data_IF_177985449244
#
_entry.id   IF_177985449244
#
_cell.length_a   1.000
_cell.length_b   1.000
_cell.length_c   1.000
_cell.angle_alpha   90.00
_cell.angle_beta   90.00
_cell.angle_gamma   90.00
#
_symmetry.space_group_name_H-M   'P 1'
#
loop_
_entity.id
_entity.type
_entity.pdbx_description
1 polymer ?
#
# COMPACT_ATOMS: atom_id res chain seq x y z
N UNK A 1 4.09 0.09 -0.70
CA UNK A 1 3.45 -0.46 -1.09
C UNK A 1 3.97 -0.74 -2.65
N UNK A 2 4.80 -2.13 -3.04
CA UNK A 2 5.43 -1.64 -4.64
C UNK A 2 5.02 -2.46 -5.85
N UNK A 3 4.20 -3.29 -4.95
CA UNK A 3 3.88 -4.37 -5.71
C UNK A 3 2.80 -4.10 -6.95
N UNK A 4 2.34 -4.42 -7.98
CA UNK A 4 1.11 -4.87 -8.84
C UNK A 4 0.12 -5.77 -7.91
N UNK A 5 -0.58 -5.40 -6.80
CA UNK A 5 -1.21 -6.47 -6.00
C UNK A 5 -0.91 -7.22 -5.07
N UNK A 6 0.17 -6.79 -4.33
CA UNK A 6 0.81 -7.20 -3.25
C UNK A 6 0.36 -6.77 -2.46
N UNK A 7 -0.93 -7.25 -1.97
CA UNK A 7 -1.81 -7.24 -0.27
C UNK A 7 -1.59 -7.88 0.65
N UNK A 8 -1.70 -9.40 0.89
CA UNK A 8 -2.00 -10.09 1.74
C UNK A 8 -0.64 -10.55 2.27
N UNK A 9 -0.33 -11.00 1.17
CA UNK A 9 1.11 -11.70 1.81
C UNK A 9 2.25 -10.69 2.08
N UNK A 10 2.31 -9.41 1.75
CA UNK A 10 3.12 -8.57 2.34
C UNK A 10 2.84 -8.12 3.68
N UNK A 11 1.19 -7.97 3.94
CA UNK A 11 0.56 -7.50 5.04
C UNK A 11 0.96 -8.62 6.46
N UNK A 12 0.85 -9.86 5.96
CA UNK A 12 1.08 -11.22 7.07
C UNK A 12 2.58 -11.34 6.97
N UNK A 13 3.65 -11.21 5.99
CA UNK A 13 4.75 -10.67 6.60
C UNK A 13 5.08 -9.66 7.46
N UNK A 14 4.76 -8.69 7.47
CA UNK A 14 4.84 -7.01 8.17
C UNK A 14 4.13 -7.67 9.49
N UNK A 15 3.40 -8.11 9.42
CA UNK A 15 2.43 -8.09 11.04
C UNK A 15 3.31 -9.17 11.98
N UNK A 16 4.27 -10.08 11.18
CA UNK A 16 4.73 -11.45 11.48
C UNK A 16 6.32 -11.55 12.14
N UNK A 17 6.74 -10.02 11.76
CA UNK A 17 8.16 -9.54 12.02
C UNK A 17 7.90 -8.73 13.25
N UNK A 18 9.37 -8.70 13.50
CA UNK A 18 9.86 -8.07 14.64
C UNK A 18 10.08 -6.98 14.26
N UNK A 19 10.02 -6.28 13.45
CA UNK A 19 10.43 -4.87 12.85
C UNK A 19 10.03 -4.87 11.20
N UNK A 20 9.26 -3.60 10.89
CA UNK A 20 8.94 -3.18 9.92
C UNK A 20 9.57 -2.08 9.23
N UNK A 21 10.61 -1.90 8.22
CA UNK A 21 10.76 -0.58 7.91
C UNK A 21 10.36 -0.91 6.40
N UNK A 22 9.80 0.89 6.35
CA UNK A 22 9.21 1.31 4.97
C UNK A 22 10.64 2.06 4.19
N UNK A 23 10.79 1.92 3.00
CA UNK A 23 11.91 2.49 1.99
C UNK A 23 11.10 2.87 0.87
N UNK A 24 10.99 4.36 0.49
CA UNK A 24 10.08 5.13 -0.40
C UNK A 24 10.79 6.48 -1.05
N UNK A 25 10.85 7.03 -1.69
CA UNK A 25 11.37 8.14 -2.41
C UNK A 25 10.48 9.05 -2.15
N UNK A 26 10.46 10.23 -2.04
CA UNK A 26 9.80 11.46 -1.61
C UNK A 26 8.55 11.77 -2.17
N UNK A 27 8.70 11.70 -3.27
CA UNK A 27 7.15 11.90 -4.23
C UNK A 27 5.98 10.49 -4.18
N UNK A 28 6.76 9.89 -2.96
CA UNK A 28 5.52 8.66 -2.36
C UNK A 28 4.90 9.52 -1.22
N UNK A 29 5.73 10.59 -0.38
CA UNK A 29 5.20 11.08 0.67
C UNK A 29 3.76 11.90 0.12
N UNK A 30 2.66 11.84 0.94
CA UNK A 30 1.54 12.84 1.03
C UNK A 30 0.90 13.19 2.06
N UNK A 31 0.36 14.71 2.31
CA UNK A 31 -0.66 14.91 2.97
C UNK A 31 -1.17 14.45 3.31
N UNK A 32 -1.83 13.59 2.46
CA UNK A 32 -3.50 12.87 3.02
C UNK A 32 -3.60 12.17 1.81
N UNK A 33 -4.40 10.78 2.57
CA UNK A 33 -4.45 9.25 1.84
C UNK A 33 -5.48 9.91 0.98
N UNK A 34 -5.92 8.77 -0.14
CA UNK A 34 -7.11 8.37 -1.20
C UNK A 34 -6.55 9.24 -2.52
N UNK A 35 -5.48 9.75 -3.04
CA UNK A 35 -5.04 10.20 -4.29
C UNK A 35 -4.58 9.63 -5.10
N UNK A 36 -4.31 8.06 -4.52
CA UNK A 36 -4.48 7.37 -5.36
C UNK A 36 -5.10 6.02 -5.18
N UNK A 37 -5.81 4.92 -6.08
CA UNK A 37 -7.02 4.24 -5.68
C UNK A 37 -6.49 3.39 -5.06
N UNK A 38 -7.35 3.19 -3.67
CA UNK A 38 -6.82 2.00 -2.76
C UNK A 38 -7.71 0.58 -3.28
N UNK A 39 -6.33 -0.18 -3.35
CA UNK A 39 -6.74 -1.66 -3.92
C UNK A 39 -7.39 -2.71 -2.79
N UNK A 40 -8.76 -3.02 -2.79
CA UNK A 40 -9.04 -4.11 -1.92
C UNK A 40 -8.91 -5.43 -2.89
N UNK A 41 -8.29 -6.59 -2.27
CA UNK A 41 -8.82 -8.38 -2.59
C UNK A 41 -9.81 -8.65 -2.14
N UNK A 42 -10.60 -9.08 -3.50
CA UNK A 42 -11.57 -9.95 -3.34
C UNK A 42 -11.77 -11.33 -3.64
N UNK A 43 -12.47 -12.01 -3.05
CA UNK A 43 -13.01 -13.19 -3.84
C UNK A 43 -13.74 -13.25 -5.26
N UNK A 44 -13.21 -14.14 -5.69
CA UNK A 44 -13.64 -14.23 -7.58
C UNK A 44 -15.26 -14.49 -7.28
N UNK A 45 -15.76 -15.25 -6.55
CA UNK A 45 -17.21 -15.80 -6.18
C UNK A 45 -17.95 -14.77 -5.73
N UNK A 46 -18.69 -14.32 -6.61
CA UNK A 46 -20.00 -13.00 -6.06
C UNK A 46 -19.42 -11.53 -5.98
N UNK A 47 -18.20 -11.23 -6.42
CA UNK A 47 -17.50 -10.00 -6.52
C UNK A 47 -18.36 -9.00 -7.03
N UNK A 48 -18.99 -8.85 -7.85
CA UNK A 48 -19.60 -7.98 -7.99
C UNK A 48 -21.06 -7.22 -7.05
N UNK A 49 -21.31 -8.58 -6.08
CA UNK A 49 -22.12 -8.37 -4.74
C UNK A 49 -21.29 -7.68 -3.79
N UNK A 50 -20.08 -8.26 -4.03
CA UNK A 50 -19.40 -7.54 -2.48
C UNK A 50 -18.99 -6.16 -3.18
N UNK A 51 -18.50 -5.89 -4.51
CA UNK A 51 -18.04 -4.24 -5.15
C UNK A 51 -19.61 -3.07 -4.55
N UNK A 52 -20.45 -3.93 -4.95
CA UNK A 52 -22.07 -3.01 -4.77
C UNK A 52 -21.93 -2.57 -2.89
N UNK A 53 -21.86 -3.73 -2.63
CA UNK A 53 -21.49 -3.66 -0.79
C UNK A 53 -20.44 -2.61 -0.30
N UNK A 54 -19.74 -2.78 -1.13
CA UNK A 54 -18.41 -1.63 -0.32
C UNK A 54 -18.61 -0.23 -1.03
N UNK A 55 -19.38 0.00 -2.23
CA UNK A 55 -19.68 1.12 -2.62
C UNK A 55 -20.85 1.64 -1.85
N UNK A 56 -21.67 0.96 -1.25
CA UNK A 56 -22.82 1.60 -0.39
C UNK A 56 -22.23 2.04 0.87
N UNK A 57 -21.35 1.25 1.32
CA UNK A 57 -21.12 1.33 3.17
C UNK A 57 -19.94 2.95 2.80
N UNK A 58 -19.22 2.80 1.51
CA UNK A 58 -18.50 4.20 1.40
C UNK A 58 -18.94 5.68 1.61
N UNK A 59 -20.22 5.10 1.44
CA UNK A 59 -21.56 6.76 1.48
C UNK A 59 -21.39 6.69 2.95
N UNK A 60 -21.45 6.20 3.86
CA UNK A 60 -20.92 6.67 5.01
C UNK A 60 -19.49 6.85 6.26
N UNK A 61 -18.72 6.66 4.63
CA UNK A 61 -16.96 6.70 5.70
C UNK A 61 -16.38 8.14 5.21
N UNK A 62 -16.00 8.56 5.79
CA UNK A 62 -15.14 10.16 5.72
C UNK A 62 -13.65 9.99 4.58
N UNK A 63 -14.56 10.01 2.83
CA UNK A 63 -13.95 9.66 1.42
C UNK A 63 -14.60 10.64 1.09
N UNK A 64 -14.10 10.99 -0.68
CA UNK A 64 -14.86 12.24 -1.86
C UNK A 64 -15.05 10.98 -2.11
N UNK A 65 -14.43 10.07 -2.95
CA UNK A 65 -14.97 9.20 -4.11
C UNK A 65 -15.41 7.72 -3.41
N UNK A 66 -16.42 7.81 -4.26
CA UNK A 66 -16.96 6.12 -3.69
C UNK A 66 -17.34 4.96 -4.90
N UNK A 67 -16.26 5.46 -6.19
CA UNK A 67 -16.59 4.28 -6.97
C UNK A 67 -15.39 3.55 -6.67
N UNK A 68 -16.14 2.23 -7.53
CA UNK A 68 -14.52 1.34 -7.69
C UNK A 68 -14.68 0.51 -8.89
N UNK A 69 -13.96 0.16 -9.32
CA UNK A 69 -13.21 -0.42 -10.57
C UNK A 69 -12.58 -1.53 -10.24
N UNK A 70 -12.87 -3.24 -11.28
CA UNK A 70 -12.05 -3.91 -10.75
C UNK A 70 -11.17 -4.04 -12.06
N UNK A 71 -9.51 -4.83 -11.16
CA UNK A 71 -8.49 -4.62 -11.96
C UNK A 71 -8.29 -4.99 -13.32
N UNK A 72 -8.36 -4.98 -14.08
CA UNK A 72 -7.80 -5.66 -15.22
C UNK A 72 -6.47 -6.28 -15.44
N UNK A 73 -6.02 -6.82 -15.80
CA UNK A 73 -4.21 -7.46 -17.02
C UNK A 73 -5.19 -7.27 -18.04
N UNK A 74 -5.23 -6.46 -19.11
CA UNK A 74 -5.37 -6.78 -20.03
C UNK A 74 -6.91 -7.01 -20.77
N UNK A 75 -7.38 -7.62 -20.75
CA UNK A 75 -9.14 -8.16 -21.47
C UNK A 75 -9.65 -8.85 -20.51
N UNK A 76 -9.07 -9.33 -19.91
CA UNK A 76 -9.04 -9.96 -18.43
C UNK A 76 -8.86 -9.84 -16.42
N UNK A 77 -10.01 -10.03 -15.84
CA UNK A 77 -9.32 -9.71 -14.58
C UNK A 77 -7.82 -10.02 -14.03
N UNK A 78 -7.78 -8.85 -13.68
CA UNK A 78 -6.58 -9.36 -12.30
C UNK A 78 -6.01 -10.25 -11.69
N UNK A 79 -5.79 -11.51 -11.41
CA UNK A 79 -5.35 -12.42 -10.61
C UNK A 79 -4.47 -12.29 -9.67
N UNK A 80 -4.60 -12.54 -8.24
CA UNK A 80 -3.64 -12.31 -7.29
C UNK A 80 -2.36 -13.75 -6.82
N UNK A 81 -1.41 -13.52 -6.37
CA UNK A 81 -1.18 -15.04 -5.92
C UNK A 81 -1.96 -15.73 -5.02
N UNK A 82 -3.15 -15.62 -4.53
CA UNK A 82 -4.13 -16.37 -3.80
C UNK A 82 -5.42 -16.47 -4.73
N UNK A 83 -5.16 -16.08 -5.90
CA UNK A 83 -6.52 -16.80 -7.10
C UNK A 83 -7.62 -15.87 -6.81
N UNK A 84 -7.39 -14.32 -6.20
CA UNK A 84 -8.39 -13.28 -5.83
C UNK A 84 -8.25 -12.44 -7.23
N UNK A 85 -9.55 -11.42 -6.82
CA UNK A 85 -9.05 -10.56 -8.08
C UNK A 85 -9.05 -8.99 -6.94
N UNK A 86 -8.99 -8.21 -7.91
CA UNK A 86 -8.57 -6.49 -7.19
C UNK A 86 -9.54 -5.82 -7.29
N UNK A 87 -10.37 -5.40 -6.82
CA UNK A 87 -10.94 -3.65 -7.17
C UNK A 87 -10.24 -2.54 -6.14
N UNK A 88 -10.23 -1.72 -7.29
CA UNK A 88 -9.20 -0.50 -6.95
C UNK A 88 -10.37 0.61 -6.85
N UNK A 89 -11.01 1.25 -5.25
CA UNK A 89 -11.47 2.35 -4.53
C UNK A 89 -10.72 3.66 -5.07
N UNK A 90 -11.78 4.58 -5.49
CA UNK A 90 -11.33 5.64 -5.86
C UNK A 90 -11.73 6.74 -4.88
N UNK A 91 -11.04 6.45 -4.36
CA UNK A 91 -11.37 7.36 -2.82
C UNK A 91 -11.10 9.15 -2.79
N UNK A 92 -10.40 9.47 -3.55
CA UNK A 92 -9.27 10.79 -3.66
C UNK A 92 -9.12 11.38 -2.61
N UNK A 93 -9.42 11.26 -1.19
CA UNK A 93 -9.17 11.47 -0.05
C UNK A 93 -9.57 10.48 0.97
N UNK A 94 -8.79 9.97 2.31
CA UNK A 94 -9.40 9.16 3.05
C UNK A 94 -8.87 10.01 4.30
N UNK A 95 -10.33 10.17 5.31
CA UNK A 95 -10.58 11.09 6.43
C UNK A 95 -9.77 10.61 7.62
N UNK A 96 -10.01 9.20 7.64
CA UNK A 96 -10.10 8.57 8.85
C UNK A 96 -9.38 6.90 8.45
N UNK A 97 -8.16 6.22 8.13
CA UNK A 97 -7.71 5.55 7.15
C UNK A 97 -7.85 4.21 7.71
N UNK A 98 -8.03 4.32 9.76
CA UNK A 98 -7.90 2.91 10.41
C UNK A 98 -9.33 2.71 10.68
N UNK A 99 -10.37 3.70 10.38
CA UNK A 99 -12.11 2.89 10.63
C UNK A 99 -11.99 2.46 8.97
N UNK A 100 -11.35 3.12 8.25
CA UNK A 100 -12.10 2.41 7.11
C UNK A 100 -11.51 1.22 6.50
N UNK A 101 -10.15 1.11 7.02
CA UNK A 101 -9.33 -0.28 6.77
C UNK A 101 -10.25 -1.42 7.82
N UNK A 102 -10.67 -1.42 8.80
CA UNK A 102 -11.38 -1.98 10.02
C UNK A 102 -12.35 -2.41 9.49
N UNK A 103 -13.65 -1.29 8.72
CA UNK A 103 -15.06 -1.50 8.06
C UNK A 103 -14.95 -2.84 6.89
N UNK A 104 -13.90 -1.89 6.13
CA UNK A 104 -13.05 -3.17 4.71
C UNK A 104 -13.13 -4.47 4.72
N UNK A 105 -12.72 -4.55 5.98
CA UNK A 105 -12.55 -6.40 5.94
C UNK A 105 -13.50 -6.74 6.76
N UNK A 106 -14.10 -6.10 7.47
CA UNK A 106 -15.53 -6.74 8.07
C UNK A 106 -16.58 -7.52 6.86
N UNK A 107 -16.30 -7.07 5.53
CA UNK A 107 -17.50 -6.80 4.67
C UNK A 107 -17.06 -8.29 4.05
N UNK A 108 -18.22 -9.19 3.59
CA UNK A 108 -18.59 -10.81 3.06
C UNK A 108 -17.85 -10.24 1.57
N UNK A 109 -16.64 -11.11 1.49
CA UNK A 109 -16.20 -11.43 0.12
C UNK A 109 -14.67 -10.47 -0.24
N UNK A 110 -13.99 -9.55 1.59
CA UNK A 110 -12.98 -8.81 0.84
C UNK A 110 -12.71 -9.99 2.08
N UNK A 111 -11.01 -9.94 1.31
CA UNK A 111 -9.73 -10.41 1.76
C UNK A 111 -8.96 -9.52 2.39
N UNK A 112 -8.75 -8.64 1.90
CA UNK A 112 -7.19 -7.64 2.70
C UNK A 112 -7.94 -6.43 1.64
N UNK A 113 -7.47 -5.26 2.43
CA UNK A 113 -6.66 -4.12 1.94
C UNK A 113 -5.62 -3.51 1.99
N UNK A 114 -5.56 -2.52 1.07
CA UNK A 114 -3.79 -1.67 0.79
C UNK A 114 -3.49 -0.49 2.15
N UNK A 115 -4.45 -0.46 3.00
CA UNK A 115 -3.86 0.32 4.34
C UNK A 115 -3.24 -0.51 4.77
N UNK A 116 -1.88 -0.25 5.21
CA UNK A 116 -1.42 -0.87 5.64
C UNK A 116 -0.86 0.44 7.07
N UNK A 117 -1.52 0.36 8.16
CA UNK A 117 -1.94 0.35 9.55
C UNK A 117 -1.24 -0.20 10.82
N UNK A 118 -0.71 1.06 11.49
CA UNK A 118 0.26 0.45 12.92
C UNK A 118 1.16 -0.55 12.38
N UNK A 119 1.80 -0.90 11.46
CA UNK A 119 2.48 -2.17 11.27
C UNK A 119 3.99 -1.88 10.92
N UNK A 120 4.05 -0.08 10.30
CA UNK A 120 5.39 0.51 10.22
C UNK A 120 6.17 0.63 11.83
N UNK A 121 7.58 0.42 11.91
CA UNK A 121 8.15 0.94 12.83
C UNK A 121 8.88 2.16 12.52
N UNK A 122 9.51 2.07 11.08
CA UNK A 122 10.64 3.30 10.41
C UNK A 122 10.36 3.18 8.97
N UNK A 123 10.44 4.81 8.58
CA UNK A 123 10.46 5.11 7.19
C UNK A 123 11.77 5.78 6.72
N UNK A 124 12.14 5.22 5.66
CA UNK A 124 13.55 5.38 5.23
C UNK A 124 12.59 6.33 3.59
N UNK A 125 12.99 7.56 3.35
CA UNK A 125 12.47 8.45 2.78
C UNK A 125 14.35 8.76 1.93
N UNK A 126 14.33 8.49 0.41
CA UNK A 126 15.39 8.76 -0.24
C UNK A 126 14.73 10.69 -1.18
N UNK A 127 15.69 11.36 -1.21
CA UNK A 127 15.73 12.31 -2.09
C UNK A 127 16.52 12.30 -3.27
N UNK A 128 16.00 13.04 -4.58
CA UNK A 128 16.93 13.22 -5.53
C UNK A 128 18.28 13.51 -5.68
N UNK A 129 18.41 14.57 -4.82
CA UNK A 129 19.82 14.73 -4.22
C UNK A 129 20.79 14.31 -3.23
N UNK A 130 20.65 12.72 -3.34
CA UNK A 130 21.19 11.66 -2.46
C UNK A 130 21.06 11.68 -0.69
N UNK A 131 20.27 12.55 -0.77
CA UNK A 131 19.66 12.91 0.52
C UNK A 131 18.56 11.60 1.29
N UNK A 132 19.01 11.20 2.77
CA UNK A 132 18.20 9.98 2.92
C UNK A 132 17.87 10.86 4.70
N UNK A 133 16.39 10.22 4.82
CA UNK A 133 15.75 10.70 5.57
C UNK A 133 15.38 9.13 6.57
N UNK A 134 15.33 9.25 7.59
CA UNK A 134 15.05 7.94 8.53
C UNK A 134 14.59 8.59 9.40
N UNK A 135 12.99 7.84 9.77
CA UNK A 135 12.03 8.72 10.41
C UNK A 135 11.22 7.55 11.24
N UNK A 136 12.01 7.29 12.94
CA UNK A 136 11.06 6.55 13.46
C UNK A 136 10.12 6.64 13.84
N UNK A 137 8.61 5.91 13.70
CA UNK A 137 7.47 6.18 14.17
C UNK A 137 7.48 6.19 15.18
N UNK A 138 7.78 5.07 16.35
CA UNK A 138 7.54 5.24 17.60
C UNK A 138 8.03 6.28 18.87
N UNK A 139 9.58 6.53 18.57
CA UNK A 139 9.68 7.48 18.84
C UNK A 139 9.51 9.23 18.56
N UNK A 140 9.14 9.30 17.28
CA UNK A 140 8.79 10.17 16.27
C UNK A 140 10.67 11.13 16.12
N UNK A 141 11.84 10.48 16.42
CA UNK A 141 13.06 11.08 15.67
C UNK A 141 13.00 10.70 14.05
N UNK A 142 14.16 11.95 13.87
CA UNK A 142 14.18 11.90 12.34
C UNK A 142 15.65 12.43 12.67
N UNK A 143 16.28 11.54 11.55
CA UNK A 143 17.92 11.30 11.82
C UNK A 143 18.15 11.49 10.07
N UNK A 144 19.09 12.47 9.31
CA UNK A 144 19.05 12.89 8.11
C UNK A 144 20.46 12.29 7.94
N UNK A 145 20.84 11.72 6.83
CA UNK A 145 21.73 11.41 6.03
C UNK A 145 22.04 11.57 4.68
N UNK A 146 23.24 11.13 4.03
CA UNK A 146 23.58 11.58 2.62
C UNK A 146 24.36 10.53 2.27
N UNK A 147 23.78 9.77 1.32
CA UNK A 147 24.48 8.66 0.59
C UNK A 147 25.77 9.33 -0.54
N UNK A 148 27.34 9.55 0.05
CA UNK A 148 27.60 9.61 -0.70
C UNK A 148 27.86 8.58 -2.44
N UNK A 149 28.00 9.40 -3.27
CA UNK A 149 27.92 8.80 -4.32
C UNK A 149 28.92 7.68 -4.40
N UNK A 150 28.69 6.44 -3.98
CA UNK A 150 29.55 5.23 -4.44
C UNK A 150 29.93 5.04 -5.63
N UNK A 151 31.42 5.53 -5.80
CA UNK A 151 32.03 5.28 -6.77
C UNK A 151 31.69 4.06 -7.19
N UNK A 152 31.25 3.73 -8.32
CA UNK A 152 30.92 2.29 -8.72
C UNK A 152 32.52 2.28 -9.42
N UNK A 153 33.45 1.77 -8.92
CA UNK A 153 34.80 1.07 -8.93
C UNK A 153 34.71 0.19 -8.37
N UNK A 154 34.78 -1.14 -9.54
CA UNK A 154 35.32 -2.38 -9.54
C UNK A 154 34.62 -3.65 -8.87
N UNK A 155 33.09 -3.97 -8.50
CA UNK A 155 32.44 -4.76 -7.99
C UNK A 155 32.07 -5.91 -9.05
N UNK A 156 33.00 -5.97 -10.20
CA UNK A 156 32.79 -6.84 -11.36
C UNK A 156 34.49 -7.13 -11.86
N UNK A 157 35.44 -6.61 -11.40
CA UNK A 157 36.72 -7.25 -11.99
C UNK A 157 37.78 -7.96 -11.85
N UNK A 158 36.82 -8.95 -10.63
CA UNK A 158 37.34 -9.94 -10.32
C UNK A 158 37.08 -11.75 -10.78
N UNK A 159 36.21 -11.22 -11.95
CA UNK A 159 36.05 -12.58 -12.82
C UNK A 159 36.06 -12.70 -14.38
N UNK A 160 37.61 -12.50 -14.55
CA UNK A 160 38.31 -12.95 -15.55
C UNK A 160 39.28 -13.82 -15.38
#
# INVERSE_FOLDING_TARGET
NGGVGSLLREKIVATASDQMIVIADIGKEVESLGNFPLPIEVIPFGWQATQALVEETLVSMDVLGRHSTLRMNGHRPFITDEGNHILDLHLNRIGNARQLAMVINQMPGVVENGLFIDICDAVVIGFGDGRVEIRDINTGTVETDRLDSVETDNLFSDFS
#
